data_IF_014514086475
#
_entry.id   IF_014514086475
#
_cell.length_a   1.000
_cell.length_b   1.000
_cell.length_c   1.000
_cell.angle_alpha   90.00
_cell.angle_beta   90.00
_cell.angle_gamma   90.00
#
_symmetry.space_group_name_H-M   'P 1'
#
loop_
_entity.id
_entity.type
_entity.pdbx_description
1 polymer ?
#
# COMPACT_ATOMS: atom_id res chain seq x y z
N UNK A 1 -5.26 -0.16 7.45
CA UNK A 1 -4.80 -1.14 5.83
C UNK A 1 -3.29 -0.99 5.94
N UNK A 2 -2.98 -1.68 5.44
CA UNK A 2 -1.40 -2.21 4.79
C UNK A 2 -1.16 -0.91 3.63
N UNK A 3 -2.18 -0.45 2.84
CA UNK A 3 -1.37 0.93 2.01
C UNK A 3 -1.04 2.16 3.02
N UNK A 4 -1.77 2.35 4.63
CA UNK A 4 -1.50 3.56 5.34
C UNK A 4 -0.28 2.98 5.64
N UNK A 5 0.41 1.93 6.04
CA UNK A 5 1.78 1.08 6.60
C UNK A 5 2.58 1.60 5.69
N UNK A 6 2.56 0.99 4.38
CA UNK A 6 3.59 1.56 3.14
C UNK A 6 3.50 3.16 2.93
N UNK A 7 2.46 3.56 2.94
CA UNK A 7 2.15 5.37 3.19
C UNK A 7 3.25 5.97 3.87
N UNK A 8 2.70 5.78 5.22
CA UNK A 8 3.87 6.24 6.67
C UNK A 8 5.30 5.90 6.61
N UNK A 9 5.48 4.42 6.44
CA UNK A 9 7.04 3.97 5.95
C UNK A 9 7.92 4.92 4.79
N UNK A 10 6.99 5.17 4.10
CA UNK A 10 7.47 5.62 2.42
C UNK A 10 7.69 7.31 3.09
N UNK A 11 6.81 8.00 3.90
CA UNK A 11 7.08 9.47 4.28
C UNK A 11 8.19 9.39 5.24
N UNK A 12 8.04 8.78 6.28
CA UNK A 12 9.59 8.57 7.76
C UNK A 12 10.37 8.65 6.39
N UNK A 13 10.71 7.74 5.48
CA UNK A 13 12.04 7.74 4.76
C UNK A 13 12.29 8.60 3.92
N UNK A 14 11.28 9.76 3.69
CA UNK A 14 11.80 11.20 2.70
C UNK A 14 11.31 10.19 1.41
N UNK A 15 11.05 9.31 1.14
CA UNK A 15 10.94 9.23 0.16
C UNK A 15 9.70 9.71 -0.86
N UNK A 16 9.77 10.07 -2.28
CA UNK A 16 9.01 9.92 -3.21
C UNK A 16 8.21 8.71 -3.70
N UNK A 17 6.91 8.89 -4.35
CA UNK A 17 6.46 7.50 -4.82
C UNK A 17 6.74 6.90 -6.25
N UNK A 18 7.41 8.36 -6.88
CA UNK A 18 8.31 7.69 -7.95
C UNK A 18 9.23 6.85 -7.60
N UNK A 19 10.11 7.81 -6.53
CA UNK A 19 11.23 7.09 -6.18
C UNK A 19 11.04 5.35 -5.33
N UNK A 20 9.56 5.30 -4.71
CA UNK A 20 9.19 4.01 -4.64
C UNK A 20 8.96 2.60 -5.71
N UNK A 21 9.06 3.46 -6.53
CA UNK A 21 8.48 3.37 -7.89
C UNK A 21 9.45 2.12 -8.55
N UNK A 22 10.48 2.99 -8.15
CA UNK A 22 12.03 2.69 -9.36
C UNK A 22 12.52 1.69 -8.69
N UNK A 23 12.21 2.14 -7.17
CA UNK A 23 13.26 1.20 -5.72
C UNK A 23 12.68 -0.38 -5.97
N UNK A 24 11.24 -0.54 -6.11
CA UNK A 24 10.22 -1.57 -6.06
C UNK A 24 10.00 -2.42 -7.92
N UNK A 25 10.09 -1.60 -8.90
CA UNK A 25 10.22 -2.34 -10.10
C UNK A 25 8.16 -1.83 -10.16
N UNK A 26 7.57 -1.50 -9.37
CA UNK A 26 6.10 -1.24 -9.29
C UNK A 26 5.55 -0.10 -9.64
N UNK A 27 4.82 0.24 -10.60
CA UNK A 27 4.74 1.39 -11.24
C UNK A 27 4.15 2.24 -10.23
N UNK A 28 3.93 3.28 -10.42
CA UNK A 28 3.89 4.81 -9.56
C UNK A 28 1.91 4.85 -8.78
N UNK A 29 1.62 4.26 -10.35
CA UNK A 29 0.20 4.65 -10.40
C UNK A 29 -0.61 3.64 -9.38
N UNK A 30 0.30 2.23 -9.31
CA UNK A 30 -0.09 1.28 -8.65
C UNK A 30 0.00 1.26 -7.31
N UNK A 31 1.10 1.51 -6.32
CA UNK A 31 1.95 2.01 -5.20
C UNK A 31 0.68 3.21 -5.08
N UNK A 32 0.35 4.41 -5.68
CA UNK A 32 -0.66 5.09 -5.16
C UNK A 32 -2.34 4.41 -4.84
N UNK A 33 -2.32 3.58 -5.84
CA UNK A 33 -3.68 2.94 -5.40
C UNK A 33 -3.64 2.15 -4.52
N UNK A 34 -2.66 1.08 -4.18
CA UNK A 34 -2.19 0.98 -2.63
C UNK A 34 -2.19 1.73 -1.43
N UNK A 35 -1.55 2.77 -1.58
CA UNK A 35 -1.49 3.94 -0.13
C UNK A 35 -2.99 4.38 -0.09
N UNK A 36 -4.16 4.58 -0.95
CA UNK A 36 -5.05 4.98 -1.28
C UNK A 36 -6.05 4.07 -0.36
N UNK A 37 -6.00 2.40 0.01
CA UNK A 37 -7.13 1.56 -0.28
C UNK A 37 -7.33 1.13 -1.29
N UNK A 38 -7.55 1.89 -2.49
CA UNK A 38 -8.07 1.67 -3.86
C UNK A 38 -8.15 -0.17 -4.04
N UNK A 39 -6.61 -0.29 -3.81
CA UNK A 39 -6.30 -1.80 -4.31
C UNK A 39 -6.76 -2.90 -3.09
N UNK A 40 -7.57 -3.23 -2.86
CA UNK A 40 -7.67 -4.64 -1.46
C UNK A 40 -6.92 -5.63 -1.52
N UNK A 41 -6.61 -6.08 -3.07
CA UNK A 41 -6.15 -7.22 -3.20
C UNK A 41 -4.50 -7.09 -4.15
N UNK A 42 -3.77 -6.43 -3.40
CA UNK A 42 -2.34 -6.86 -4.07
C UNK A 42 -1.48 -7.91 -4.23
N UNK A 43 -1.30 -8.59 -5.23
CA UNK A 43 -0.30 -9.99 -5.17
C UNK A 43 0.83 -10.00 -4.14
N UNK A 44 0.96 -10.68 -3.41
CA UNK A 44 1.64 -11.28 -2.53
C UNK A 44 3.12 -10.80 -2.79
N UNK A 45 3.43 -11.23 -3.61
CA UNK A 45 5.11 -10.71 -4.59
C UNK A 45 5.06 -9.39 -4.31
N UNK A 46 4.27 -8.44 -4.99
CA UNK A 46 4.03 -7.11 -5.23
C UNK A 46 4.54 -6.44 -3.59
N UNK A 47 3.91 -7.09 -2.63
CA UNK A 47 3.52 -6.45 -1.61
C UNK A 47 5.02 -6.81 -1.04
N UNK A 48 5.51 -7.86 -1.12
CA UNK A 48 6.73 -8.53 -0.61
C UNK A 48 7.75 -7.76 -0.90
N UNK A 49 7.59 -7.74 -2.30
CA UNK A 49 8.50 -6.36 -2.93
C UNK A 49 8.78 -5.13 -2.37
N UNK A 50 7.32 -4.65 -2.04
CA UNK A 50 7.02 -3.45 -1.33
C UNK A 50 8.16 -3.08 0.00
N UNK A 51 7.32 -4.60 1.14
CA UNK A 51 7.64 -4.34 2.32
C UNK A 51 9.46 -4.91 2.43
N UNK A 52 9.66 -5.35 1.41
CA UNK A 52 11.61 -5.25 1.37
C UNK A 52 12.00 -4.28 1.55
N UNK A 53 11.50 -3.20 0.46
CA UNK A 53 12.40 -1.60 -0.02
C UNK A 53 12.26 -1.22 1.03
N UNK A 54 10.82 -1.09 2.19
CA UNK A 54 10.26 -0.34 3.32
C UNK A 54 11.13 -1.22 4.22
N UNK A 55 12.00 -1.88 4.29
CA UNK A 55 12.65 -2.84 5.96
C UNK A 55 11.08 -2.91 6.52
N UNK A 56 10.35 -3.46 6.05
CA UNK A 56 9.03 -3.83 7.12
C UNK A 56 8.89 -5.76 6.83
N UNK A 57 8.66 -5.92 8.10
CA UNK A 57 8.62 -7.67 8.10
C UNK A 57 7.12 -8.18 7.80
N UNK A 58 7.43 -8.97 6.74
CA UNK A 58 6.06 -9.55 6.28
C UNK A 58 5.03 -10.12 7.20
N UNK A 59 5.27 -10.21 8.47
CA UNK A 59 3.84 -9.73 9.46
C UNK A 59 3.32 -9.04 9.22
N UNK A 60 3.01 -7.61 8.89
CA UNK A 60 2.65 -6.08 8.79
C UNK A 60 1.28 -6.93 8.13
N UNK A 61 1.23 -7.56 7.22
CA UNK A 61 0.31 -8.24 6.32
C UNK A 61 -0.79 -9.00 7.00
N UNK A 62 -0.11 -9.28 8.47
CA UNK A 62 -1.19 -10.25 8.99
C UNK A 62 -2.04 -9.67 9.92
N UNK A 63 -2.17 -8.25 9.93
CA UNK A 63 -3.17 -7.50 10.60
C UNK A 63 -4.41 -7.47 10.08
N UNK A 64 -4.94 -8.67 10.20
CA UNK A 64 -6.51 -8.36 10.10
C UNK A 64 -7.60 -7.79 9.09
N UNK A 65 -8.10 -8.53 8.01
CA UNK A 65 -9.18 -7.54 7.00
C UNK A 65 -10.45 -7.61 8.37
N UNK A 66 -10.34 -5.75 8.52
CA UNK A 66 -11.69 -5.63 9.36
C UNK A 66 -12.16 -4.53 8.34
N UNK A 67 -13.18 -5.25 7.84
CA UNK A 67 -14.18 -3.83 6.84
C UNK A 67 -14.12 -2.40 7.03
N UNK A 68 -14.01 -1.75 6.19
CA UNK A 68 -14.86 -0.37 5.91
C UNK A 68 -14.99 -0.05 4.34
N UNK A 69 -16.08 -1.02 4.11
CA UNK A 69 -16.88 -0.59 3.00
C UNK A 69 -18.18 -0.07 3.36
N UNK A 70 -18.03 1.42 3.64
CA UNK A 70 -19.62 2.08 4.44
C UNK A 70 -19.35 3.43 3.73
N UNK A 71 -20.19 3.51 3.01
CA UNK A 71 -20.48 5.01 2.27
C UNK A 71 -19.70 5.38 0.66
N UNK A 72 -20.02 5.32 -0.36
CA UNK A 72 -20.90 6.14 -0.83
C UNK A 72 -22.61 5.45 -1.56
N UNK A 73 -23.57 5.53 -0.91
CA UNK A 73 -24.94 5.51 -1.04
C UNK A 73 -25.21 7.21 -2.50
N UNK A 74 -25.15 6.81 -3.48
CA UNK A 74 -25.54 7.89 -4.22
C UNK A 74 -27.53 7.75 -4.42
N UNK A 75 -27.71 8.10 -3.48
CA UNK A 75 -29.13 8.89 -3.87
C UNK A 75 -29.56 9.44 -5.37
N UNK A 76 -29.98 9.08 -6.62
CA UNK A 76 -31.29 9.90 -7.06
C UNK A 76 -32.41 9.09 -7.67
#
# INVERSE_FOLDING_TARGET
MIGDIIRQKRKERGISLSELSRMTGVSKSYLSYIERGMKKNPSIEVTKRILKTLNLPITVITSKEETRDSREEYHY
#
